data_IF_702309288616
#
_entry.id   IF_702309288616
#
_cell.length_a   1.000
_cell.length_b   1.000
_cell.length_c   1.000
_cell.angle_alpha   90.00
_cell.angle_beta   90.00
_cell.angle_gamma   90.00
#
_symmetry.space_group_name_H-M   'P 1'
#
loop_
_entity.id
_entity.type
_entity.pdbx_description
1 polymer ?
#
# COMPACT_ATOMS: atom_id res chain seq x y z
N UNK A 1 -25.92 -27.90 25.31
CA UNK A 1 -24.83 -26.68 25.03
C UNK A 1 -23.49 -26.96 23.97
N UNK A 2 -23.65 -26.80 22.49
CA UNK A 2 -22.65 -27.78 21.81
C UNK A 2 -21.81 -26.59 21.84
N UNK A 3 -20.53 -26.86 21.98
CA UNK A 3 -19.58 -25.33 21.29
C UNK A 3 -19.84 -25.31 20.08
N UNK A 4 -20.09 -23.94 19.11
CA UNK A 4 -19.13 -24.02 17.95
C UNK A 4 -18.05 -23.47 17.71
N UNK A 5 -17.20 -24.77 17.66
CA UNK A 5 -15.84 -24.42 16.44
C UNK A 5 -16.36 -23.85 15.34
N UNK A 6 -15.45 -22.62 15.95
CA UNK A 6 -15.40 -21.79 14.17
C UNK A 6 -13.98 -22.57 13.72
N UNK A 7 -14.34 -23.74 13.05
CA UNK A 7 -13.42 -24.26 11.60
C UNK A 7 -12.32 -22.69 11.13
N UNK A 8 -11.40 -22.07 11.62
CA UNK A 8 -10.59 -21.45 10.36
C UNK A 8 -9.70 -22.54 9.85
N UNK A 9 -9.92 -22.27 8.40
CA UNK A 9 -9.60 -22.93 7.56
C UNK A 9 -8.49 -22.91 7.13
N UNK A 10 -7.55 -23.87 7.13
CA UNK A 10 -6.07 -23.53 6.64
C UNK A 10 -6.38 -23.39 5.09
N UNK A 11 -7.35 -22.80 4.31
CA UNK A 11 -6.79 -22.33 3.10
C UNK A 11 -5.01 -22.15 3.32
N UNK A 12 -4.39 -23.07 2.30
CA UNK A 12 -2.86 -23.94 2.57
C UNK A 12 -2.39 -22.51 2.25
N UNK A 13 -1.02 -22.18 3.37
CA UNK A 13 -0.55 -20.97 3.58
C UNK A 13 0.26 -20.71 1.97
N UNK A 14 0.65 -22.28 1.15
CA UNK A 14 0.87 -21.92 -0.21
C UNK A 14 0.51 -21.55 -1.32
N UNK A 15 -1.14 -21.68 -1.15
CA UNK A 15 -1.75 -20.94 -2.14
C UNK A 15 -1.90 -19.34 -1.80
N UNK A 16 -2.20 -19.01 -0.04
CA UNK A 16 -1.94 -17.27 0.06
C UNK A 16 -0.83 -17.09 -0.69
N UNK A 17 0.90 -17.86 -0.44
CA UNK A 17 2.19 -17.66 -0.50
C UNK A 17 2.35 -17.36 -2.42
N UNK A 18 1.62 -18.24 -2.87
CA UNK A 18 1.53 -18.42 -5.12
C UNK A 18 0.58 -16.85 -5.01
N UNK A 19 -0.62 -16.78 -4.81
CA UNK A 19 -1.23 -15.48 -4.89
C UNK A 19 -0.29 -14.19 -5.03
N UNK A 20 0.26 -13.76 -3.52
CA UNK A 20 1.09 -13.00 -3.37
C UNK A 20 2.32 -13.02 -4.44
N UNK A 21 2.79 -13.74 -4.93
CA UNK A 21 4.23 -13.99 -5.86
C UNK A 21 3.51 -13.37 -7.70
N UNK A 22 2.28 -14.05 -8.06
CA UNK A 22 1.43 -13.71 -8.94
C UNK A 22 1.31 -12.18 -8.75
N UNK A 23 1.11 -11.88 -7.71
CA UNK A 23 0.65 -10.43 -7.69
C UNK A 23 2.08 -9.30 -7.11
N UNK A 24 3.04 -10.07 -7.36
CA UNK A 24 4.38 -8.86 -6.86
C UNK A 24 4.57 -8.87 -8.83
N UNK A 25 4.82 -10.55 -9.32
CA UNK A 25 4.93 -10.06 -10.69
C UNK A 25 4.15 -8.87 -11.67
N UNK A 26 3.36 -9.13 -11.57
CA UNK A 26 2.14 -7.97 -12.21
C UNK A 26 2.50 -6.64 -11.89
N UNK A 27 3.04 -5.96 -10.89
CA UNK A 27 3.47 -5.37 -10.37
C UNK A 27 4.73 -4.55 -10.83
N UNK A 28 5.44 -5.22 -10.51
CA UNK A 28 6.81 -5.58 -11.15
C UNK A 28 6.88 -4.91 -12.79
N UNK A 29 5.85 -5.90 -13.57
CA UNK A 29 5.85 -5.42 -14.88
C UNK A 29 5.20 -3.44 -15.31
N UNK A 30 4.25 -3.30 -14.43
CA UNK A 30 3.65 -2.27 -14.35
C UNK A 30 4.44 -0.95 -13.82
N UNK A 31 5.75 -1.39 -13.17
CA UNK A 31 6.33 -0.58 -12.36
C UNK A 31 7.27 -0.50 -13.76
N UNK A 32 8.03 -1.14 -14.18
CA UNK A 32 9.34 -1.59 -15.62
C UNK A 32 8.33 -0.40 -17.04
N UNK A 33 7.03 0.02 -16.88
CA UNK A 33 6.45 0.60 -18.42
C UNK A 33 5.71 1.80 -17.33
N UNK A 34 6.12 2.00 -15.88
CA UNK A 34 6.00 3.34 -15.82
C UNK A 34 6.18 4.93 -15.91
N UNK A 35 5.46 5.43 -16.11
CA UNK A 35 6.32 6.79 -16.47
C UNK A 35 5.72 7.98 -15.32
N UNK A 36 4.43 7.84 -15.15
CA UNK A 36 3.82 9.04 -14.27
C UNK A 36 2.70 8.23 -13.68
N UNK A 37 1.81 8.60 -12.92
CA UNK A 37 0.58 8.58 -12.07
C UNK A 37 -0.15 8.49 -13.15
N UNK A 38 -1.39 7.52 -13.38
CA UNK A 38 -2.44 7.00 -13.86
C UNK A 38 -3.43 7.90 -13.68
N UNK A 39 -4.78 8.20 -14.29
CA UNK A 39 -5.98 8.67 -14.04
C UNK A 39 -6.62 7.77 -13.20
N UNK A 40 -7.24 8.38 -12.02
CA UNK A 40 -7.52 7.63 -11.13
C UNK A 40 -9.21 7.90 -10.65
N UNK A 41 -9.74 7.47 -11.17
CA UNK A 41 -11.22 7.68 -10.94
C UNK A 41 -11.91 7.86 -9.63
N UNK A 42 -11.11 7.28 -8.92
CA UNK A 42 -11.89 7.84 -7.53
C UNK A 42 -11.49 9.18 -7.03
N UNK A 43 -10.51 9.85 -7.97
CA UNK A 43 -10.07 11.25 -7.60
C UNK A 43 -10.30 11.90 -9.06
N UNK A 44 -11.53 12.65 -9.67
CA UNK A 44 -11.53 12.90 -10.58
C UNK A 44 -11.42 14.15 -11.06
N UNK A 45 -11.59 15.19 -9.71
CA UNK A 45 -11.73 16.70 -10.16
C UNK A 45 -10.19 16.79 -10.29
N UNK A 46 -10.18 18.16 -10.53
CA UNK A 46 -8.96 19.22 -10.49
C UNK A 46 -7.74 19.26 -8.85
N UNK A 47 -8.60 19.15 -8.16
CA UNK A 47 -8.08 18.95 -6.18
C UNK A 47 -7.28 17.49 -6.19
N UNK A 48 -6.08 17.30 -6.76
CA UNK A 48 -5.12 15.73 -6.16
C UNK A 48 -4.80 15.89 -4.82
N UNK A 49 -5.14 16.09 -3.87
CA UNK A 49 -5.03 16.55 -2.62
C UNK A 49 -4.85 15.22 -1.69
N UNK A 50 -6.45 14.89 -2.31
CA UNK A 50 -6.89 13.19 -1.38
C UNK A 50 -6.27 12.02 -1.98
N UNK A 51 -5.94 12.56 -3.37
CA UNK A 51 -5.23 11.56 -4.74
C UNK A 51 -3.60 11.13 -3.64
N UNK A 52 -3.19 12.33 -3.59
CA UNK A 52 -1.82 12.03 -3.00
C UNK A 52 -1.36 11.38 -1.80
N UNK A 53 -2.67 12.33 -0.60
CA UNK A 53 -2.34 11.91 0.93
C UNK A 53 -2.94 10.44 0.51
N UNK A 54 -4.05 9.84 -0.24
CA UNK A 54 -4.26 8.07 0.19
C UNK A 54 -3.26 7.07 -0.18
N UNK A 55 -2.79 7.66 -1.07
CA UNK A 55 -1.52 6.74 -1.89
C UNK A 55 -0.23 6.97 -0.80
N UNK A 56 0.01 8.04 -0.27
CA UNK A 56 1.16 7.97 1.11
C UNK A 56 0.72 6.94 2.15
N UNK A 57 -0.67 6.91 2.76
CA UNK A 57 -1.08 6.06 3.35
C UNK A 57 -1.21 5.11 3.28
N UNK A 58 -1.50 4.60 1.79
CA UNK A 58 -1.28 3.46 1.35
C UNK A 58 0.32 2.43 1.12
N UNK A 59 0.61 3.11 0.84
CA UNK A 59 1.89 2.72 0.65
C UNK A 59 2.46 2.30 2.45
N UNK A 60 2.48 3.17 3.51
CA UNK A 60 2.82 2.58 4.69
C UNK A 60 2.10 1.52 5.74
N UNK A 61 0.27 1.80 4.65
CA UNK A 61 -0.13 0.08 5.48
C UNK A 61 0.16 -1.01 5.11
N UNK A 62 0.37 -0.85 3.48
CA UNK A 62 1.26 -2.06 3.04
C UNK A 62 1.86 -2.29 3.51
N UNK A 63 3.49 -1.36 3.36
CA UNK A 63 4.76 -2.29 4.25
C UNK A 63 3.81 -2.35 5.60
N UNK A 64 3.53 -2.13 6.47
CA UNK A 64 3.35 -2.67 7.75
C UNK A 64 2.30 -3.74 7.80
N UNK A 65 1.26 -3.73 6.81
CA UNK A 65 0.94 -5.36 6.84
C UNK A 65 1.60 -6.52 6.24
N UNK A 66 2.57 -6.10 5.37
CA UNK A 66 3.34 -7.25 4.64
C UNK A 66 5.13 -7.33 5.74
N UNK A 67 5.30 -6.49 6.12
CA UNK A 67 6.29 -6.61 6.39
C UNK A 67 6.33 -7.46 8.15
N UNK A 68 4.72 -6.89 8.89
CA UNK A 68 4.37 -7.74 10.30
C UNK A 68 3.93 -9.49 9.87
N UNK A 69 4.00 -9.66 8.25
CA UNK A 69 3.44 -11.11 8.22
C UNK A 69 4.55 -11.74 7.48
N UNK A 70 5.84 -11.00 7.38
CA UNK A 70 7.41 -11.50 6.91
C UNK A 70 7.24 -11.76 4.99
N UNK A 71 6.34 -10.91 4.37
CA UNK A 71 6.06 -11.22 2.92
C UNK A 71 6.45 -10.03 2.22
N UNK A 72 6.69 -10.59 1.03
CA UNK A 72 7.04 -9.74 0.13
C UNK A 72 6.44 -8.17 0.23
N UNK A 73 7.27 -7.39 0.40
CA UNK A 73 6.70 -5.69 0.13
C UNK A 73 6.59 -4.95 -1.16
N UNK A 74 7.60 -5.70 -2.33
CA UNK A 74 7.63 -5.25 -3.73
C UNK A 74 5.77 -4.77 -4.03
N UNK A 75 4.93 -5.40 -3.99
CA UNK A 75 3.50 -4.83 -4.32
C UNK A 75 3.49 -3.91 -3.83
N UNK A 76 4.23 -2.81 -2.67
CA UNK A 76 3.94 -1.63 -1.99
C UNK A 76 4.74 -0.65 -2.86
N UNK A 77 5.01 -1.22 -3.88
CA UNK A 77 6.40 -0.30 -4.18
C UNK A 77 5.57 0.81 -5.31
N UNK A 78 4.21 0.08 -5.84
CA UNK A 78 3.51 1.14 -6.76
C UNK A 78 2.76 2.33 -6.41
N UNK A 79 2.46 2.17 -4.80
CA UNK A 79 1.99 3.25 -4.44
C UNK A 79 3.19 4.35 -3.95
N UNK A 80 4.21 3.65 -3.69
CA UNK A 80 5.55 4.83 -3.83
C UNK A 80 5.59 5.46 -4.56
N UNK A 81 5.62 5.37 -5.95
CA UNK A 81 5.94 5.35 -7.09
C UNK A 81 4.90 7.09 -7.39
N UNK A 82 3.73 6.34 -7.15
CA UNK A 82 2.51 7.47 -7.43
C UNK A 82 2.26 8.28 -6.58
N UNK A 83 2.81 8.20 -4.93
CA UNK A 83 2.50 9.22 -4.21
C UNK A 83 3.94 10.03 -4.44
N UNK A 84 5.20 9.64 -4.56
CA UNK A 84 5.79 10.42 -5.04
C UNK A 84 5.91 12.00 -6.28
N UNK A 85 5.16 10.88 -7.07
CA UNK A 85 4.71 11.85 -8.23
C UNK A 85 3.23 12.83 -8.48
N UNK A 86 2.74 12.19 -7.52
CA UNK A 86 1.66 13.32 -7.32
C UNK A 86 1.83 14.26 -6.09
N UNK A 87 2.68 13.78 -5.24
CA UNK A 87 2.71 14.77 -4.05
C UNK A 87 3.76 15.62 -4.05
N UNK A 88 3.46 17.07 -3.60
CA UNK A 88 4.71 18.13 -2.88
C UNK A 88 5.55 17.09 -2.33
N UNK A 89 7.07 17.62 -2.27
CA UNK A 89 8.23 16.75 -1.46
C UNK A 89 8.45 17.47 -0.27
N UNK A 90 7.76 18.97 0.09
CA UNK A 90 7.76 19.29 1.70
C UNK A 90 6.28 19.04 2.11
N UNK A 91 5.54 18.53 1.66
CA UNK A 91 4.31 17.87 2.32
C UNK A 91 5.05 15.80 2.62
N UNK A 92 5.34 15.34 2.20
CA UNK A 92 6.01 14.33 1.99
C UNK A 92 7.10 14.15 3.49
N UNK A 93 8.04 14.91 3.06
CA UNK A 93 9.44 15.24 3.66
C UNK A 93 8.13 15.72 5.77
N UNK A 94 7.28 16.79 5.71
CA UNK A 94 6.94 16.71 6.76
C UNK A 94 5.77 15.59 7.40
N UNK A 95 5.02 14.61 6.68
CA UNK A 95 4.68 13.36 7.11
C UNK A 95 5.70 12.52 7.48
N UNK A 96 6.91 12.57 6.85
CA UNK A 96 7.83 11.52 7.47
C UNK A 96 8.54 11.87 9.05
N UNK A 97 8.33 13.49 8.82
CA UNK A 97 9.21 13.89 10.07
C UNK A 97 8.07 13.68 11.10
N UNK A 98 6.78 13.92 11.05
CA UNK A 98 5.34 13.77 11.77
C UNK A 98 5.28 11.70 12.10
N UNK A 99 5.72 10.91 10.91
CA UNK A 99 5.83 9.74 11.82
C UNK A 99 7.05 9.11 12.58
N UNK A 100 8.03 9.81 12.26
CA UNK A 100 9.25 9.04 13.30
C UNK A 100 9.15 10.06 14.91
N UNK A 101 8.63 11.29 14.76
CA UNK A 101 7.93 11.81 15.81
C UNK A 101 7.13 10.90 16.32
N UNK A 102 5.81 10.27 15.72
CA UNK A 102 4.81 9.96 16.26
C UNK A 102 3.36 10.61 16.59
N UNK A 103 3.63 11.82 15.67
CA UNK A 103 2.23 12.36 15.76
C UNK A 103 1.87 12.85 14.60
N UNK A 104 2.36 11.82 13.39
CA UNK A 104 1.03 11.84 12.67
C UNK A 104 -0.05 11.84 12.54
N UNK A 105 -0.90 12.30 12.02
CA UNK A 105 -2.70 12.36 12.39
C UNK A 105 -3.50 10.93 11.69
N UNK A 106 -2.82 10.48 10.20
CA UNK A 106 -3.13 9.37 9.52
C UNK A 106 -3.10 8.24 10.26
N UNK A 107 -3.97 7.47 10.02
CA UNK A 107 -4.27 5.99 10.96
C UNK A 107 -3.56 5.38 10.02
N UNK A 108 -2.27 4.70 10.13
CA UNK A 108 -1.10 3.83 9.46
C UNK A 108 -1.09 2.19 10.14
#
# INVERSE_FOLDING_TARGET
MTPFFRGHGKRSDLARRLISLEMSDVIEEKIKNYRTAPFDARFPNTNQTRNCFQNYLDFHRCNKALSAKDQDVAPCDWYQRVYKSLCPLSWVAKWDDQIEAGSFPGKI
#
